data_IF_096563348090
#
_entry.id   IF_096563348090
#
_cell.length_a   1.000
_cell.length_b   1.000
_cell.length_c   1.000
_cell.angle_alpha   90.00
_cell.angle_beta   90.00
_cell.angle_gamma   90.00
#
_symmetry.space_group_name_H-M   'P 1'
#
loop_
_entity.id
_entity.type
_entity.pdbx_description
1 polymer ?
#
# COMPACT_ATOMS: atom_id res chain seq x y z
N UNK A 1 21.17 16.97 -4.27
CA UNK A 1 22.26 16.42 -4.79
C UNK A 1 23.63 16.27 -3.49
N UNK A 2 23.85 15.31 -2.68
CA UNK A 2 24.38 15.65 -1.93
C UNK A 2 25.75 14.68 -1.73
N UNK A 3 26.96 14.57 -1.89
CA UNK A 3 28.34 13.77 -2.35
C UNK A 3 28.73 13.20 -0.85
N UNK A 4 28.56 12.06 -0.55
CA UNK A 4 29.46 11.31 0.46
C UNK A 4 31.12 11.25 0.37
N UNK A 5 31.98 11.30 0.84
CA UNK A 5 33.09 10.66 1.13
C UNK A 5 33.12 9.37 2.06
N UNK A 6 34.24 8.44 2.09
CA UNK A 6 34.16 7.59 3.36
C UNK A 6 36.08 7.69 3.22
N UNK A 7 36.16 8.41 4.53
CA UNK A 7 37.67 8.46 5.29
C UNK A 7 37.88 6.90 5.57
N UNK A 8 38.97 6.39 5.68
CA UNK A 8 39.58 5.28 6.47
C UNK A 8 41.09 5.92 7.62
N UNK A 9 40.73 5.12 8.52
CA UNK A 9 42.01 5.67 9.22
C UNK A 9 42.82 5.19 8.96
N UNK A 10 44.11 5.88 8.63
CA UNK A 10 45.44 5.25 8.32
C UNK A 10 45.71 5.36 6.90
N UNK A 11 44.57 5.52 5.96
CA UNK A 11 44.70 5.59 4.49
C UNK A 11 44.59 7.69 4.30
N UNK A 12 45.55 7.86 3.47
CA UNK A 12 45.87 9.96 3.15
C UNK A 12 45.41 9.90 2.16
N UNK A 13 44.13 9.21 1.74
CA UNK A 13 43.05 9.90 0.74
C UNK A 13 41.84 9.41 1.04
N UNK A 14 40.80 10.38 0.85
CA UNK A 14 38.75 10.11 1.07
C UNK A 14 38.70 9.30 0.03
N UNK A 15 37.96 8.28 -0.12
CA UNK A 15 37.21 7.29 -1.30
C UNK A 15 35.96 7.79 -1.68
N UNK A 16 35.68 8.60 -2.96
CA UNK A 16 33.94 9.30 -2.90
C UNK A 16 32.91 8.02 -3.05
N UNK A 17 32.29 7.55 -1.98
CA UNK A 17 31.07 6.37 -1.93
C UNK A 17 30.30 7.02 -2.52
N UNK A 18 29.33 6.09 -3.61
CA UNK A 18 28.33 6.47 -4.22
C UNK A 18 27.11 5.64 -3.11
N UNK A 19 26.00 6.74 -2.62
CA UNK A 19 24.94 5.87 -1.85
C UNK A 19 24.15 5.17 -2.90
N UNK A 20 24.04 3.74 -2.54
CA UNK A 20 22.98 2.95 -3.31
C UNK A 20 21.54 3.45 -2.78
N UNK A 21 20.45 3.62 -2.92
CA UNK A 21 19.17 3.98 -2.19
C UNK A 21 19.14 2.95 -1.52
N UNK A 22 18.68 2.96 -0.23
CA UNK A 22 18.64 1.91 1.08
C UNK A 22 17.16 0.73 0.22
N UNK A 23 17.70 -0.22 -0.31
CA UNK A 23 16.58 -0.76 -0.23
C UNK A 23 15.73 -1.65 0.92
N UNK A 24 16.41 -1.58 2.03
CA UNK A 24 16.22 -1.75 3.72
C UNK A 24 14.60 -0.85 3.49
N UNK A 25 14.87 0.50 3.83
CA UNK A 25 13.67 1.61 3.66
C UNK A 25 12.31 1.20 3.07
N UNK A 26 12.27 0.94 2.26
CA UNK A 26 11.35 0.27 0.98
C UNK A 26 11.08 -1.33 1.39
N UNK A 27 11.29 -1.87 2.30
CA UNK A 27 11.30 -3.29 2.97
C UNK A 27 10.47 -2.89 4.46
N UNK A 28 10.70 -1.76 5.21
CA UNK A 28 10.56 -1.54 6.26
C UNK A 28 9.04 -0.76 6.10
N UNK A 29 9.20 0.58 5.38
CA UNK A 29 7.60 1.04 5.04
C UNK A 29 6.65 -0.24 4.24
N UNK A 30 7.32 -1.05 3.69
CA UNK A 30 6.03 -2.01 3.12
C UNK A 30 5.07 -3.23 4.24
N UNK A 31 5.90 -3.21 5.15
CA UNK A 31 5.17 -3.94 6.21
C UNK A 31 4.44 -3.18 7.06
N UNK A 32 4.71 -1.82 7.26
CA UNK A 32 4.24 -1.50 8.28
C UNK A 32 2.47 -1.08 7.47
N UNK A 33 2.51 -1.04 6.24
CA UNK A 33 1.16 -0.55 5.91
C UNK A 33 0.29 -1.91 5.29
N UNK A 34 0.92 -2.40 5.64
CA UNK A 34 0.41 -4.34 5.10
C UNK A 34 -0.65 -4.61 6.65
N UNK A 35 -0.33 -4.17 7.68
CA UNK A 35 -1.03 -4.55 8.59
C UNK A 35 -0.53 -3.47 9.60
N UNK A 36 -0.21 -2.40 9.40
CA UNK A 36 -0.34 -1.67 10.28
C UNK A 36 -1.80 -0.49 9.62
N UNK A 37 -2.55 0.18 10.82
CA UNK A 37 -3.33 1.04 10.09
C UNK A 37 -3.09 2.62 9.74
N UNK A 38 -3.37 2.59 8.67
CA UNK A 38 -3.10 3.71 7.66
C UNK A 38 -4.20 4.79 8.20
N UNK A 39 -3.45 6.46 8.23
CA UNK A 39 -4.40 7.08 8.85
C UNK A 39 -5.79 6.99 7.70
N UNK A 40 -6.38 8.01 7.85
CA UNK A 40 -7.96 8.41 7.50
C UNK A 40 -7.65 8.65 5.66
N UNK A 41 -6.40 9.68 5.70
CA UNK A 41 -6.13 10.16 4.43
C UNK A 41 -5.53 9.16 2.90
N UNK A 42 -4.95 8.60 3.67
CA UNK A 42 -4.17 7.10 3.36
C UNK A 42 -4.59 5.62 3.08
N UNK A 43 -6.19 5.98 3.56
CA UNK A 43 -7.38 5.01 3.91
C UNK A 43 -7.34 4.79 1.75
N UNK A 44 -8.12 3.63 1.52
CA UNK A 44 -8.92 3.63 0.49
C UNK A 44 -10.33 3.26 1.29
N UNK A 45 -11.26 3.93 0.21
CA UNK A 45 -12.38 3.70 0.26
C UNK A 45 -13.68 3.51 -1.15
N UNK A 46 -14.16 2.72 -0.85
CA UNK A 46 -14.70 1.97 -1.75
C UNK A 46 -16.23 2.66 -1.60
N UNK A 47 -16.69 3.66 -2.82
CA UNK A 47 -17.71 4.17 -3.12
C UNK A 47 -18.32 3.98 -4.56
N UNK A 48 -19.32 3.34 -3.93
CA UNK A 48 -20.35 2.66 -5.40
C UNK A 48 -20.32 3.56 -6.31
N UNK A 49 -20.85 3.51 -7.67
CA UNK A 49 -21.53 4.42 -8.91
C UNK A 49 -22.51 5.74 -8.00
N UNK A 50 -23.22 4.90 -7.24
CA UNK A 50 -24.69 6.10 -6.52
C UNK A 50 -24.46 6.67 -5.43
N UNK A 51 -22.77 6.55 -4.75
CA UNK A 51 -22.28 6.49 -3.28
C UNK A 51 -23.21 6.63 -2.01
N UNK A 52 -24.03 5.53 -2.34
CA UNK A 52 -24.70 4.78 -1.56
C UNK A 52 -24.11 4.00 -0.45
N UNK A 53 -22.52 3.65 -1.13
CA UNK A 53 -21.73 2.59 -0.03
C UNK A 53 -20.39 2.95 0.28
N UNK A 54 -19.79 3.25 1.70
CA UNK A 54 -18.50 4.15 1.62
C UNK A 54 -17.99 3.16 2.81
N UNK A 55 -16.75 1.97 2.51
CA UNK A 55 -16.49 1.62 3.10
C UNK A 55 -15.26 1.34 2.80
N UNK A 56 -14.43 1.70 4.63
CA UNK A 56 -12.98 2.00 4.71
C UNK A 56 -12.01 1.04 4.75
N UNK A 57 -11.15 0.61 3.81
CA UNK A 57 -10.12 0.08 3.78
C UNK A 57 -8.61 0.29 4.32
N UNK A 58 -8.67 0.36 5.65
CA UNK A 58 -7.09 0.94 6.60
C UNK A 58 -5.91 0.35 6.08
N UNK A 59 -5.93 -0.73 5.59
CA UNK A 59 -4.52 -1.48 5.25
C UNK A 59 -4.83 -2.24 3.89
N UNK A 60 -3.81 -3.13 3.24
CA UNK A 60 -4.04 -4.17 2.18
C UNK A 60 -5.09 -5.11 2.70
N UNK A 61 -4.79 -5.62 4.28
CA UNK A 61 -5.72 -6.58 4.55
C UNK A 61 -6.65 -6.87 4.76
N UNK A 62 -7.30 -5.37 4.93
CA UNK A 62 -8.77 -4.98 5.45
C UNK A 62 -9.55 -4.44 3.59
N UNK A 63 -8.67 -4.37 2.82
CA UNK A 63 -9.25 -4.36 1.20
C UNK A 63 -9.20 -5.34 0.82
N UNK A 64 -8.58 -6.34 1.28
CA UNK A 64 -9.06 -7.80 0.53
C UNK A 64 -10.21 -8.41 1.52
N UNK A 65 -10.43 -8.32 2.13
CA UNK A 65 -11.49 -8.92 3.13
C UNK A 65 -12.74 -7.81 2.78
N UNK A 66 -12.63 -7.04 2.75
CA UNK A 66 -13.92 -5.96 1.65
C UNK A 66 -14.24 -6.07 0.97
N UNK A 67 -13.30 -6.82 -0.52
CA UNK A 67 -13.83 -6.79 -1.52
C UNK A 67 -14.24 -8.66 -1.87
N UNK A 68 -13.92 -9.22 -0.69
CA UNK A 68 -15.22 -10.31 -1.15
C UNK A 68 -16.40 -10.32 -0.94
N UNK A 69 -16.94 -9.13 0.14
CA UNK A 69 -18.15 -8.47 -0.02
C UNK A 69 -18.59 -7.79 -0.37
N UNK A 70 -17.96 -7.17 -1.48
CA UNK A 70 -17.90 -5.78 -2.23
C UNK A 70 -19.08 -6.73 -3.65
N UNK A 71 -19.83 -5.57 -4.13
CA UNK A 71 -20.74 -5.70 -5.27
C UNK A 71 -19.63 -5.37 -6.58
N UNK A 72 -20.07 -6.29 -7.41
CA UNK A 72 -19.50 -6.52 -8.71
C UNK A 72 -19.56 -5.24 -9.34
N UNK A 73 -20.48 -4.24 -9.40
CA UNK A 73 -20.50 -3.00 -9.94
C UNK A 73 -19.29 -2.03 -9.43
N UNK A 74 -19.51 -1.63 -7.75
CA UNK A 74 -18.63 -0.87 -7.24
C UNK A 74 -17.66 -1.62 -7.46
N UNK A 75 -17.02 -2.93 -7.45
CA UNK A 75 -15.67 -3.13 -7.83
C UNK A 75 -15.20 -2.79 -9.31
N UNK A 76 -15.91 -3.06 -9.97
CA UNK A 76 -15.45 -2.54 -11.70
C UNK A 76 -15.28 -1.15 -11.77
N UNK A 77 -16.44 -0.71 -11.11
CA UNK A 77 -16.36 0.86 -11.06
C UNK A 77 -14.54 1.63 -10.83
N UNK A 78 -14.47 0.98 -9.63
CA UNK A 78 -13.08 1.16 -9.18
C UNK A 78 -11.64 0.97 -10.01
N UNK A 79 -11.96 -0.58 -10.47
CA UNK A 79 -11.10 -1.35 -11.51
C UNK A 79 -10.95 -0.30 -12.94
N UNK A 80 -12.08 -0.24 -13.04
CA UNK A 80 -11.98 0.76 -15.01
C UNK A 80 -11.74 2.12 -14.83
N UNK A 81 -11.79 2.57 -13.65
CA UNK A 81 -10.75 4.07 -13.24
C UNK A 81 -9.95 4.02 -12.63
N UNK A 82 -9.01 2.97 -12.30
CA UNK A 82 -7.74 2.53 -12.17
C UNK A 82 -7.46 2.89 -10.97
N UNK A 83 -8.17 3.24 -9.45
CA UNK A 83 -7.97 3.69 -8.87
C UNK A 83 -7.34 3.10 -7.77
N UNK A 84 -7.54 1.38 -7.88
CA UNK A 84 -6.59 0.16 -6.97
C UNK A 84 -4.86 0.72 -7.35
N UNK A 85 -4.81 0.62 -8.92
CA UNK A 85 -3.52 0.68 -9.14
C UNK A 85 -3.11 1.71 -8.15
N UNK A 86 -3.62 3.39 -8.71
CA UNK A 86 -3.53 4.58 -7.99
C UNK A 86 -3.12 4.78 -6.53
N UNK A 87 -4.12 3.74 -5.62
CA UNK A 87 -4.00 3.63 -4.23
C UNK A 87 -2.65 3.50 -3.93
N UNK A 88 -2.52 1.95 -4.47
CA UNK A 88 -1.12 1.23 -3.84
C UNK A 88 0.41 2.39 -5.07
N UNK A 89 0.03 2.76 -5.79
CA UNK A 89 1.29 3.60 -5.94
C UNK A 89 1.70 4.91 -5.14
N UNK A 90 0.54 5.20 -4.78
CA UNK A 90 0.55 7.05 -3.87
C UNK A 90 0.39 6.84 -2.59
N UNK A 91 -0.39 5.73 -2.00
CA UNK A 91 -0.22 5.55 -0.44
C UNK A 91 0.79 4.46 0.28
N UNK A 92 0.69 3.06 -0.88
CA UNK A 92 1.87 2.14 -0.43
C UNK A 92 3.25 2.55 -0.56
N UNK A 93 3.48 3.15 -1.81
CA UNK A 93 4.54 3.45 -2.59
C UNK A 93 5.43 2.47 -3.49
N UNK A 94 3.96 0.95 -3.85
CA UNK A 94 4.38 -0.11 -4.24
C UNK A 94 4.03 -0.09 -5.81
N UNK A 95 5.25 0.41 -6.34
CA UNK A 95 5.02 0.76 -8.22
C UNK A 95 4.92 -0.29 -8.78
N UNK A 96 5.31 -1.93 -8.21
CA UNK A 96 5.49 -2.97 -9.00
C UNK A 96 3.93 -3.36 -8.97
N UNK A 97 3.18 -3.86 -7.92
CA UNK A 97 2.39 -3.81 -7.35
C UNK A 97 1.37 -3.20 -8.09
N UNK A 98 1.70 -1.95 -8.29
CA UNK A 98 0.68 -1.21 -9.12
C UNK A 98 0.79 -1.44 -10.35
N UNK A 99 2.04 -1.80 -11.24
CA UNK A 99 1.63 -1.89 -12.10
C UNK A 99 0.93 -3.26 -13.14
N UNK A 100 1.08 -4.48 -11.50
CA UNK A 100 0.52 -5.95 -12.27
C UNK A 100 -1.11 -5.27 -12.07
N UNK A 101 -1.14 -5.13 -10.70
CA UNK A 101 -3.01 -4.07 -10.77
C UNK A 101 -3.89 -3.74 -11.65
N UNK A 102 -3.02 -2.72 -12.64
CA UNK A 102 -3.14 -1.91 -13.73
C UNK A 102 -3.51 -2.92 -15.06
N UNK A 103 -2.84 -4.18 -14.74
CA UNK A 103 -2.90 -4.85 -16.42
C UNK A 103 -3.55 -5.74 -16.00
N UNK A 104 -4.59 -5.69 -14.77
CA UNK A 104 -6.28 -6.86 -14.60
C UNK A 104 -7.17 -6.24 -15.24
N UNK A 105 -7.61 -7.43 -16.13
CA UNK A 105 -8.65 -7.05 -17.37
C UNK A 105 -10.37 -7.00 -16.22
N UNK A 106 -10.79 -5.88 -16.80
CA UNK A 106 -11.98 -5.45 -16.33
C UNK A 106 -13.24 -6.77 -16.54
N UNK A 107 -13.15 -7.26 -17.37
CA UNK A 107 -14.23 -8.19 -18.11
C UNK A 107 -14.88 -9.11 -17.10
N UNK A 108 -14.47 -9.75 -15.75
CA UNK A 108 -15.25 -10.06 -14.93
C UNK A 108 -14.59 -9.88 -13.52
N UNK A 109 -15.59 -9.43 -12.99
CA UNK A 109 -15.05 -9.02 -11.54
C UNK A 109 -15.01 -10.02 -10.53
N UNK A 110 -15.69 -11.25 -10.67
CA UNK A 110 -14.67 -12.40 -9.63
C UNK A 110 -13.20 -12.47 -9.98
N UNK A 111 -13.25 -12.57 -11.10
CA UNK A 111 -11.59 -13.20 -11.73
C UNK A 111 -10.47 -11.82 -11.62
N UNK A 112 -11.20 -10.54 -11.60
CA UNK A 112 -10.26 -9.47 -11.31
C UNK A 112 -9.82 -9.33 -9.26
N UNK A 113 -11.20 -9.39 -8.48
CA UNK A 113 -11.15 -9.39 -7.28
C UNK A 113 -9.69 -11.18 -7.06
N UNK A 114 -9.96 -12.01 -7.26
CA UNK A 114 -9.15 -12.76 -7.23
C UNK A 114 -7.45 -12.75 -7.70
N UNK A 115 -7.38 -12.01 -8.80
CA UNK A 115 -6.13 -12.04 -9.22
C UNK A 115 -5.57 -10.82 -8.59
N UNK A 116 -6.24 -9.83 -7.91
CA UNK A 116 -5.63 -8.74 -7.24
C UNK A 116 -5.29 -9.23 -5.88
N UNK A 117 -6.34 -10.08 -5.19
CA UNK A 117 -6.45 -10.52 -3.58
C UNK A 117 -4.84 -11.57 -3.91
N UNK A 118 -4.40 -12.29 -4.95
CA UNK A 118 -3.02 -13.55 -5.39
C UNK A 118 -2.47 -12.08 -5.10
N UNK A 119 -2.25 -11.22 -6.34
CA UNK A 119 -0.76 -10.64 -5.93
C UNK A 119 -0.88 -9.63 -4.68
N UNK A 120 -1.98 -8.89 -3.96
CA UNK A 120 -1.21 -8.65 -2.47
C UNK A 120 -0.78 -9.67 -2.04
N UNK A 121 -1.38 -10.89 -1.54
CA UNK A 121 -0.95 -12.05 -0.92
C UNK A 121 0.13 -12.44 -1.11
N UNK A 122 0.60 -12.68 -2.63
CA UNK A 122 2.15 -13.22 -2.87
C UNK A 122 2.93 -12.39 -2.19
N UNK A 123 2.41 -10.82 -2.09
CA UNK A 123 3.46 -9.99 -2.06
C UNK A 123 3.57 -9.36 -0.57
N UNK A 124 2.74 -9.39 0.49
CA UNK A 124 2.54 -8.79 1.72
C UNK A 124 2.21 -9.92 2.14
N UNK A 125 1.83 -11.32 2.26
CA UNK A 125 1.61 -12.15 3.66
C UNK A 125 3.12 -13.13 4.65
N UNK A 126 3.77 -11.96 4.59
CA UNK A 126 4.34 -12.47 6.36
C UNK A 126 3.55 -11.67 7.32
N UNK A 127 3.06 -12.42 8.35
CA UNK A 127 2.41 -11.92 9.36
C UNK A 127 2.49 -10.43 9.88
N UNK A 128 1.63 -9.71 10.00
CA UNK A 128 1.14 -8.46 10.21
C UNK A 128 1.26 -9.05 11.80
N UNK A 129 2.60 -8.53 12.49
CA UNK A 129 2.35 -8.51 13.75
C UNK A 129 1.28 -6.91 14.01
N UNK A 130 0.18 -6.93 14.30
CA UNK A 130 -0.59 -5.93 14.86
C UNK A 130 -0.01 -4.99 15.65
N UNK A 131 0.25 -3.96 15.05
CA UNK A 131 1.07 -2.75 15.42
C UNK A 131 0.07 -1.77 16.08
N UNK A 132 0.53 -1.96 17.79
CA UNK A 132 -0.29 -1.06 18.54
C UNK A 132 -0.62 0.45 18.68
N UNK A 133 -0.06 0.74 16.97
CA UNK A 133 -0.65 2.28 16.45
C UNK A 133 -1.92 2.19 15.97
N UNK A 134 -2.92 2.77 16.60
CA UNK A 134 -4.18 3.22 16.18
C UNK A 134 -3.92 4.37 15.80
N UNK A 135 -3.74 5.54 14.54
CA UNK A 135 -3.80 6.57 14.98
C UNK A 135 -5.47 7.15 14.92
N UNK A 136 -6.64 6.44 15.22
CA UNK A 136 -7.93 6.42 15.08
C UNK A 136 -7.95 7.11 16.69
N UNK A 137 -6.53 6.46 17.42
CA UNK A 137 -7.20 6.35 19.08
C UNK A 137 -7.03 8.12 20.00
N UNK A 138 -6.73 8.83 18.89
CA UNK A 138 -5.92 10.24 20.19
C UNK A 138 -7.22 11.31 19.51
N UNK A 139 -8.33 11.33 19.76
CA UNK A 139 -9.56 11.95 19.70
C UNK A 139 -10.36 11.77 20.91
N UNK A 140 -10.26 10.92 21.75
CA UNK A 140 -11.09 10.99 23.39
C UNK A 140 -10.20 11.55 24.59
N UNK A 141 -9.52 12.69 24.22
CA UNK A 141 -8.74 13.31 25.51
C UNK A 141 -8.57 14.87 25.25
N UNK A 142 -9.50 15.46 24.93
CA UNK A 142 -10.01 16.97 25.32
C UNK A 142 -11.50 17.10 25.30
N UNK A 143 -11.84 16.82 26.40
CA UNK A 143 -13.03 17.25 27.04
C UNK A 143 -12.99 17.66 28.35
#
# INVERSE_FOLDING_TARGET
>A
AGDLALWRVGAGTADRVLLAPARAERTRHRRKYAAGTMSRDKSFYFTGPDDRLRLRARNLHTFVELAEGLDDDTWLHHLRRGDYAAWIRDCLGDQELAREVAEVGVEDAGESRRRIAALIEERYTLPAEPTDFDPDHEERRQA
#
